data_IF_458520491312
#
_entry.id   IF_458520491312
#
_cell.length_a   1.000
_cell.length_b   1.000
_cell.length_c   1.000
_cell.angle_alpha   90.00
_cell.angle_beta   90.00
_cell.angle_gamma   90.00
#
_symmetry.space_group_name_H-M   'P 1'
#
loop_
_entity.id
_entity.type
_entity.pdbx_description
1 polymer ?
#
# COMPACT_ATOMS: atom_id res chain seq x y z
N UNK A 1 36.92 20.10 30.53
CA UNK A 1 36.70 19.98 29.44
C UNK A 1 36.00 20.92 29.06
N UNK A 2 35.55 22.37 28.44
CA UNK A 2 35.08 23.34 28.45
C UNK A 2 33.36 23.19 27.70
N UNK A 3 32.38 23.72 28.41
CA UNK A 3 30.77 23.35 27.75
C UNK A 3 31.11 23.93 26.04
N UNK A 4 31.71 24.68 25.48
CA UNK A 4 32.03 24.78 24.29
C UNK A 4 32.27 23.77 23.68
N UNK A 5 33.02 23.29 23.69
CA UNK A 5 34.03 21.49 23.25
C UNK A 5 33.03 20.28 23.05
N UNK A 6 31.98 20.64 24.51
CA UNK A 6 31.04 19.29 24.45
C UNK A 6 30.01 19.69 23.24
N UNK A 7 29.76 21.39 23.32
CA UNK A 7 28.59 21.81 22.63
C UNK A 7 28.99 21.29 20.76
N UNK A 8 30.05 21.54 20.57
CA UNK A 8 30.88 21.53 19.18
C UNK A 8 31.01 20.18 18.76
N UNK A 9 31.03 18.80 19.92
CA UNK A 9 30.86 17.47 19.52
C UNK A 9 29.78 17.11 19.31
N UNK A 10 28.73 18.16 19.93
CA UNK A 10 27.56 17.28 19.64
C UNK A 10 26.79 17.47 18.09
N UNK A 11 27.30 18.87 17.92
CA UNK A 11 26.70 19.22 16.88
C UNK A 11 27.38 18.35 16.08
N UNK A 12 28.75 18.15 15.66
CA UNK A 12 29.42 17.41 14.52
C UNK A 12 28.67 16.16 14.86
N UNK A 13 28.19 15.46 15.97
CA UNK A 13 27.24 13.98 16.04
C UNK A 13 26.36 14.21 15.12
N UNK A 14 25.27 15.15 15.75
CA UNK A 14 24.29 15.56 14.86
C UNK A 14 23.90 15.66 13.34
N UNK A 15 25.30 15.98 12.91
CA UNK A 15 25.93 16.82 11.73
C UNK A 15 25.85 15.22 10.91
N UNK A 16 26.63 14.35 11.41
CA UNK A 16 27.13 12.89 11.15
C UNK A 16 25.96 11.79 11.01
N UNK A 17 25.34 12.53 12.11
CA UNK A 17 24.14 11.30 11.66
C UNK A 17 22.93 11.82 10.77
N UNK A 18 22.78 12.62 10.51
CA UNK A 18 21.78 13.21 9.45
C UNK A 18 22.19 12.88 8.03
N UNK A 19 23.74 12.96 7.89
CA UNK A 19 24.74 13.03 6.98
C UNK A 19 24.54 11.18 6.36
N UNK A 20 24.53 10.35 7.52
CA UNK A 20 24.70 9.26 7.68
C UNK A 20 23.48 8.64 6.79
N UNK A 21 22.38 9.25 7.51
CA UNK A 21 20.76 8.93 7.24
C UNK A 21 20.90 9.33 5.87
N UNK A 22 21.29 10.56 5.26
CA UNK A 22 20.59 10.71 4.30
C UNK A 22 21.83 9.92 2.96
N UNK A 23 23.03 9.91 3.26
CA UNK A 23 23.77 8.34 2.19
C UNK A 23 23.13 7.01 2.58
N UNK A 24 22.55 7.05 3.45
CA UNK A 24 21.78 5.75 3.55
C UNK A 24 20.48 5.44 3.04
N UNK A 25 19.63 6.88 2.05
CA UNK A 25 18.54 6.98 2.20
C UNK A 25 18.94 6.90 0.22
N UNK A 26 19.99 7.98 0.15
CA UNK A 26 20.63 7.44 -1.20
C UNK A 26 21.18 6.40 -2.08
N UNK A 27 21.96 5.54 -1.29
CA UNK A 27 22.35 4.33 -1.37
C UNK A 27 21.44 3.31 -1.75
N UNK A 28 20.24 3.18 -1.40
CA UNK A 28 18.88 2.20 -1.78
C UNK A 28 18.37 2.96 -3.12
N UNK A 29 19.11 2.76 -4.49
CA UNK A 29 17.82 2.57 -5.42
C UNK A 29 17.19 1.49 -5.49
N UNK A 30 15.92 2.05 -4.24
CA UNK A 30 14.49 1.13 -3.79
C UNK A 30 13.92 0.81 -5.48
N UNK A 31 14.11 -0.16 -5.45
CA UNK A 31 13.16 -0.41 -6.82
C UNK A 31 11.47 -0.87 -5.96
N UNK A 32 11.61 -0.07 -4.68
CA UNK A 32 10.45 -0.13 -4.35
C UNK A 32 9.30 0.92 -4.66
N UNK A 33 7.62 0.67 -4.82
CA UNK A 33 7.09 1.56 -5.64
C UNK A 33 5.98 1.69 -4.59
N UNK A 34 5.28 2.75 -4.76
CA UNK A 34 4.05 3.25 -3.74
C UNK A 34 3.31 2.96 -5.08
N UNK A 35 2.05 3.15 -4.74
CA UNK A 35 0.65 3.80 -5.82
C UNK A 35 -0.56 3.58 -4.22
N UNK A 36 -0.66 4.79 -4.62
CA UNK A 36 -2.03 5.67 -3.88
C UNK A 36 -3.03 5.10 -4.49
N UNK A 37 -4.40 4.32 -4.20
CA UNK A 37 -5.66 4.10 -4.34
C UNK A 37 -6.67 4.81 -4.95
N UNK A 38 -7.52 5.95 -5.58
CA UNK A 38 -8.43 6.98 -5.13
C UNK A 38 -9.49 7.16 -6.15
N UNK A 39 -10.55 7.58 -5.60
CA UNK A 39 -12.00 7.70 -6.78
C UNK A 39 -11.59 8.95 -7.09
N UNK A 40 -10.95 10.06 -6.15
CA UNK A 40 -10.57 11.47 -7.05
C UNK A 40 -9.30 11.53 -6.84
N UNK A 41 -8.27 12.74 -7.68
CA UNK A 41 -7.04 13.39 -7.09
C UNK A 41 -7.55 14.34 -6.14
N UNK A 42 -6.87 14.47 -5.39
CA UNK A 42 -6.67 15.93 -4.62
C UNK A 42 -5.40 16.14 -4.26
N UNK A 43 -5.67 17.41 -4.16
CA UNK A 43 -4.03 18.27 -4.01
C UNK A 43 -3.35 17.49 -2.60
N UNK A 44 -3.79 17.58 -1.39
CA UNK A 44 -3.86 16.74 -0.37
C UNK A 44 -2.53 15.58 -0.58
N UNK A 45 -3.57 14.32 -1.71
CA UNK A 45 -2.91 13.13 -1.92
C UNK A 45 -1.67 13.28 -2.59
N UNK A 46 -1.38 14.33 -3.52
CA UNK A 46 -0.31 15.04 -4.48
C UNK A 46 0.84 15.56 -2.97
N UNK A 47 0.35 16.36 -2.21
CA UNK A 47 1.08 16.44 -1.30
C UNK A 47 1.85 15.21 -0.44
N UNK A 48 1.19 14.56 -0.17
CA UNK A 48 1.55 13.39 0.32
C UNK A 48 2.59 12.20 -0.56
N UNK A 49 2.14 12.26 -1.84
CA UNK A 49 3.28 11.62 -2.65
C UNK A 49 4.46 12.08 -2.69
N UNK A 50 4.48 13.60 -3.25
CA UNK A 50 5.74 14.62 -2.97
C UNK A 50 6.82 13.98 -2.26
N UNK A 51 6.00 13.75 -0.56
CA UNK A 51 6.54 13.84 0.55
C UNK A 51 7.75 12.27 0.08
N UNK A 52 6.67 10.91 0.16
CA UNK A 52 7.16 9.73 -0.46
C UNK A 52 8.17 9.61 -1.36
N UNK A 53 7.96 10.81 -2.22
CA UNK A 53 9.41 10.82 -3.03
C UNK A 53 10.90 10.69 -2.14
N UNK A 54 10.78 11.59 -1.20
CA UNK A 54 11.76 12.20 -0.30
C UNK A 54 12.62 10.66 0.30
N UNK A 55 11.73 9.66 0.22
CA UNK A 55 11.93 8.32 0.64
C UNK A 55 12.76 7.52 0.03
N UNK A 56 12.67 7.66 -1.55
CA UNK A 56 13.17 7.23 -2.47
C UNK A 56 12.17 5.78 -3.36
N UNK A 57 10.95 6.41 -3.06
CA UNK A 57 10.15 5.92 -3.92
C UNK A 57 9.53 6.02 -5.35
N UNK A 58 9.50 5.36 -5.86
CA UNK A 58 8.55 5.82 -7.62
C UNK A 58 7.13 5.58 -6.79
N UNK A 59 6.36 7.13 -7.10
CA UNK A 59 5.28 6.84 -6.95
C UNK A 59 4.06 7.22 -7.94
N UNK A 60 2.77 6.46 -7.99
CA UNK A 60 2.02 6.60 -8.27
C UNK A 60 0.91 6.82 -8.16
N UNK A 61 -0.53 7.48 -8.38
CA UNK A 61 -2.10 7.81 -7.91
C UNK A 61 -2.40 6.84 -9.13
N UNK A 62 -3.46 5.74 -8.78
CA UNK A 62 -4.59 5.15 -9.66
C UNK A 62 -5.76 5.90 -9.23
N UNK A 63 -6.60 6.83 -10.13
CA UNK A 63 -7.22 7.42 -10.00
C UNK A 63 -8.86 6.29 -10.54
N UNK A 64 -9.59 6.14 -9.80
CA UNK A 64 -10.46 5.59 -10.37
C UNK A 64 -11.82 6.35 -11.19
N UNK A 65 -12.29 7.50 -11.06
CA UNK A 65 -12.64 8.15 -11.80
C UNK A 65 -12.36 8.14 -13.21
N UNK A 66 -13.27 8.45 -13.95
CA UNK A 66 -12.05 8.37 -15.76
C UNK A 66 -13.23 9.29 -16.10
N UNK A 67 -13.84 10.78 -15.48
CA UNK A 67 -14.98 11.55 -15.96
C UNK A 67 -14.08 13.00 -16.16
N UNK A 68 -13.06 13.09 -15.65
CA UNK A 68 -12.15 14.16 -15.53
C UNK A 68 -10.37 13.61 -16.32
N UNK A 69 -9.82 14.16 -16.87
CA UNK A 69 -9.24 13.72 -17.72
C UNK A 69 -7.88 14.23 -16.80
N UNK A 70 -7.00 13.90 -16.66
CA UNK A 70 -5.68 14.17 -15.42
C UNK A 70 -4.30 13.92 -16.73
N UNK A 71 -3.42 14.86 -16.75
CA UNK A 71 -2.35 14.57 -17.03
C UNK A 71 -1.46 13.13 -17.07
N UNK A 72 -0.47 12.80 -17.37
CA UNK A 72 0.03 11.19 -16.77
C UNK A 72 1.33 11.67 -15.68
N UNK A 73 1.53 12.69 -15.67
CA UNK A 73 2.40 12.78 -15.00
C UNK A 73 2.27 14.12 -14.10
N UNK A 74 2.41 14.16 -12.80
CA UNK A 74 2.30 15.40 -11.97
C UNK A 74 3.69 16.10 -11.18
N UNK A 75 5.00 16.74 -11.43
CA UNK A 75 5.92 16.43 -10.98
C UNK A 75 6.66 15.32 -11.20
N UNK A 76 7.08 14.37 -10.06
CA UNK A 76 7.98 13.06 -10.58
C UNK A 76 6.75 12.25 -9.88
N UNK A 77 5.37 12.39 -9.89
CA UNK A 77 4.53 11.59 -9.72
C UNK A 77 3.56 11.02 -10.98
N UNK A 78 3.63 9.51 -10.95
CA UNK A 78 2.51 9.02 -12.17
C UNK A 78 1.40 9.16 -12.06
N UNK A 79 0.59 9.89 -12.53
CA UNK A 79 -1.03 9.61 -12.44
C UNK A 79 -1.60 8.57 -13.32
N UNK A 80 -2.13 7.17 -13.21
CA UNK A 80 -3.02 6.52 -13.91
C UNK A 80 -4.08 6.56 -13.92
N UNK A 81 -4.85 6.41 -15.30
CA UNK A 81 -6.59 6.23 -14.91
C UNK A 81 -6.48 5.02 -16.29
N UNK A 82 -7.25 4.05 -15.62
CA UNK A 82 -7.17 2.96 -16.82
C UNK A 82 -8.80 2.81 -16.94
N UNK A 83 -8.17 2.33 -18.64
CA UNK A 83 -9.99 1.92 -19.44
C UNK A 83 -10.58 1.05 -18.34
N UNK A 84 -12.00 1.36 -18.38
CA UNK A 84 -12.29 0.20 -17.88
C UNK A 84 -12.66 -0.99 -19.01
N UNK A 85 -13.14 -0.81 -20.20
CA UNK A 85 -13.50 -1.80 -21.06
C UNK A 85 -12.46 -3.08 -21.13
N UNK A 86 -11.19 -2.26 -20.91
CA UNK A 86 -10.02 -2.99 -21.01
C UNK A 86 -9.51 -4.10 -20.15
N UNK A 87 -9.54 -3.67 -18.68
CA UNK A 87 -9.56 -4.29 -17.86
C UNK A 87 -10.59 -5.33 -17.87
N UNK A 88 -12.00 -4.70 -18.40
CA UNK A 88 -12.75 -6.51 -18.22
C UNK A 88 -13.04 -7.19 -19.03
N UNK A 89 -12.53 -6.83 -20.57
CA UNK A 89 -11.63 -7.73 -21.34
C UNK A 89 -10.76 -8.68 -21.10
N UNK A 90 -9.46 -8.36 -20.27
CA UNK A 90 -8.38 -9.16 -19.83
C UNK A 90 -9.19 -9.87 -18.34
N UNK A 91 -9.97 -9.82 -17.67
CA UNK A 91 -10.62 -10.06 -16.73
C UNK A 91 -10.08 -9.64 -15.20
N UNK A 92 -9.81 -8.48 -15.04
CA UNK A 92 -9.24 -7.83 -14.12
C UNK A 92 -10.59 -7.11 -13.64
N UNK A 93 -11.32 -7.85 -12.68
CA UNK A 93 -12.77 -7.74 -12.52
C UNK A 93 -12.50 -8.07 -11.11
N UNK A 94 -14.10 -7.51 -10.14
CA UNK A 94 -14.37 -8.47 -8.91
C UNK A 94 -13.64 -8.46 -7.74
N UNK A 95 -12.42 -7.28 -7.88
CA UNK A 95 -11.25 -7.50 -6.82
C UNK A 95 -12.11 -6.82 -5.62
N UNK A 96 -12.90 -6.14 -5.63
CA UNK A 96 -14.29 -5.82 -4.55
C UNK A 96 -15.16 -6.40 -4.50
N UNK A 97 -15.64 -6.50 -3.48
CA UNK A 97 -16.93 -7.58 -3.10
C UNK A 97 -18.12 -6.53 -3.38
N UNK A 98 -18.32 -5.17 -3.37
CA UNK A 98 -19.66 -4.27 -3.63
C UNK A 98 -19.60 -4.58 -4.51
N UNK A 99 -20.30 -4.73 -5.79
CA UNK A 99 -20.42 -4.69 -7.00
C UNK A 99 -21.17 -3.93 -7.56
N UNK A 100 -21.39 -2.47 -7.19
CA UNK A 100 -21.99 -1.07 -7.37
C UNK A 100 -21.47 -0.71 -8.53
N UNK A 101 -19.97 -1.19 -8.82
CA UNK A 101 -19.10 -0.42 -9.79
C UNK A 101 -17.97 -1.42 -10.59
N UNK A 102 -17.53 -1.70 -11.52
CA UNK A 102 -16.86 -3.05 -12.18
C UNK A 102 -16.67 -2.53 -13.32
N UNK A 103 -15.15 -2.14 -13.39
CA UNK A 103 -13.90 -2.50 -12.71
C UNK A 103 -13.94 -1.32 -11.52
N UNK A 104 -13.29 -1.60 -10.04
CA UNK A 104 -12.96 -0.31 -9.11
C UNK A 104 -11.50 -0.10 -9.35
N UNK A 105 -10.96 0.63 -8.43
CA UNK A 105 -9.97 1.03 -8.57
C UNK A 105 -8.71 0.08 -8.43
N UNK A 106 -8.81 -0.91 -7.36
CA UNK A 106 -8.33 -2.24 -7.38
C UNK A 106 -8.15 -3.66 -8.36
N UNK A 107 -9.09 -3.50 -9.58
CA UNK A 107 -9.26 -4.09 -10.41
C UNK A 107 -8.07 -3.81 -11.44
N UNK A 108 -7.59 -2.05 -11.71
CA UNK A 108 -7.31 -1.01 -12.28
C UNK A 108 -5.38 -0.97 -11.38
N UNK A 109 -5.40 -1.17 -10.61
CA UNK A 109 -4.05 -1.29 -10.07
C UNK A 109 -3.57 -2.66 -10.27
N UNK A 110 -4.13 -3.71 -9.90
CA UNK A 110 -3.36 -5.38 -10.81
C UNK A 110 -3.29 -5.10 -11.67
N UNK A 111 -4.40 -4.92 -12.91
CA UNK A 111 -3.94 -4.84 -14.04
C UNK A 111 -2.75 -4.14 -14.49
N UNK A 112 -2.55 -2.66 -14.34
CA UNK A 112 -1.13 -2.19 -14.85
C UNK A 112 0.08 -2.85 -14.16
N UNK A 113 0.05 -2.97 -12.44
CA UNK A 113 0.99 -3.43 -12.19
C UNK A 113 1.79 -5.21 -12.33
N UNK A 114 0.67 -5.92 -12.77
CA UNK A 114 0.97 -6.96 -13.60
C UNK A 114 1.31 -7.23 -14.93
N UNK A 115 0.82 -5.76 -15.55
CA UNK A 115 1.29 -5.83 -17.28
C UNK A 115 1.82 -4.98 -17.72
N UNK A 116 1.93 -3.48 -17.28
CA UNK A 116 2.36 -2.42 -18.15
C UNK A 116 3.57 -2.13 -17.04
N UNK A 117 3.77 -2.06 -15.92
CA UNK A 117 5.22 -1.32 -14.70
C UNK A 117 5.15 -2.77 -14.10
N UNK A 118 5.94 -3.51 -14.52
CA UNK A 118 6.99 -4.63 -13.46
C UNK A 118 7.64 -4.71 -12.73
N UNK A 119 8.71 -3.21 -13.11
CA UNK A 119 9.99 -3.26 -12.71
C UNK A 119 10.32 -3.10 -11.66
N UNK A 120 9.87 -3.43 -10.51
CA UNK A 120 9.63 -3.30 -8.70
C UNK A 120 9.83 -4.44 -8.38
N UNK A 121 10.79 -4.16 -7.25
CA UNK A 121 11.18 -5.72 -6.15
C UNK A 121 9.42 -5.72 -5.74
N UNK A 122 9.32 -4.58 -4.50
CA UNK A 122 7.86 -4.36 -3.89
C UNK A 122 7.11 -3.10 -4.34
N UNK A 123 6.25 -3.13 -3.82
CA UNK A 123 5.27 -2.11 -4.04
C UNK A 123 3.72 -1.92 -2.69
N UNK A 124 4.25 -0.73 -2.08
CA UNK A 124 2.80 -0.27 -0.98
C UNK A 124 1.88 0.01 -2.03
N UNK A 125 0.44 -0.55 -1.66
CA UNK A 125 -0.70 -0.49 -2.25
C UNK A 125 -1.44 0.38 -0.84
N UNK A 126 -1.99 1.54 -0.91
CA UNK A 126 -2.43 2.28 -0.06
C UNK A 126 -3.54 2.78 -0.36
N UNK A 127 -5.09 3.11 0.46
CA UNK A 127 -6.35 4.09 -0.15
C UNK A 127 -5.97 5.16 0.08
N UNK A 128 -6.69 6.03 -0.46
CA UNK A 128 -6.63 7.80 0.06
C UNK A 128 -6.97 7.76 1.63
N UNK A 129 -7.86 7.39 2.18
CA UNK A 129 -8.03 7.40 3.64
C UNK A 129 -7.04 6.46 4.57
N UNK A 130 -6.04 6.17 4.35
CA UNK A 130 -4.96 5.16 5.17
C UNK A 130 -4.23 6.84 5.15
N UNK A 131 -4.09 6.97 6.67
CA UNK A 131 -3.61 8.13 7.78
C UNK A 131 -2.16 7.57 7.96
N UNK A 132 -0.53 8.22 7.40
CA UNK A 132 0.30 7.63 7.31
C UNK A 132 1.05 9.08 8.12
N UNK A 133 1.24 8.93 9.86
CA UNK A 133 1.57 9.81 10.61
C UNK A 133 3.18 10.44 10.40
N UNK A 134 3.90 9.69 9.80
CA UNK A 134 5.44 10.11 9.83
C UNK A 134 5.57 9.23 8.23
N UNK A 135 6.60 10.19 7.55
CA UNK A 135 6.64 9.48 6.15
C UNK A 135 7.70 8.21 5.28
N UNK A 136 8.94 8.86 6.62
CA UNK A 136 9.37 7.53 6.30
C UNK A 136 8.99 6.04 7.28
N UNK A 137 8.35 5.99 7.70
CA UNK A 137 7.89 4.98 8.36
C UNK A 137 7.42 3.79 7.24
N UNK A 138 7.20 3.91 6.34
CA UNK A 138 7.11 3.12 4.96
C UNK A 138 8.90 2.60 4.71
N UNK A 139 9.49 3.25 4.57
CA UNK A 139 10.94 2.50 4.32
C UNK A 139 11.60 2.22 5.63
N UNK A 140 11.16 2.51 6.72
CA UNK A 140 11.94 1.89 8.27
C UNK A 140 11.03 0.22 7.89
N UNK A 141 9.80 -0.11 7.63
CA UNK A 141 9.30 -1.15 7.43
C UNK A 141 9.59 -2.07 6.64
N UNK A 142 9.99 -1.23 5.29
CA UNK A 142 10.97 -2.23 3.75
C UNK A 142 12.27 -2.53 4.59
N UNK A 143 13.36 -2.05 4.94
CA UNK A 143 14.27 -2.27 5.54
C UNK A 143 13.77 -3.45 6.60
N UNK A 144 13.47 -3.00 7.43
CA UNK A 144 12.78 -4.50 8.49
C UNK A 144 12.58 -5.62 7.98
N UNK A 145 11.96 -5.55 6.49
CA UNK A 145 11.30 -7.06 6.25
C UNK A 145 11.37 -7.09 4.59
N UNK A 146 12.61 -7.16 4.58
CA UNK A 146 13.65 -7.07 3.00
C UNK A 146 13.19 -8.15 2.20
N UNK A 147 12.58 -9.15 2.45
CA UNK A 147 12.41 -10.62 1.74
C UNK A 147 10.84 -10.97 2.02
N UNK A 148 10.12 -10.46 2.55
CA UNK A 148 8.26 -10.60 2.65
C UNK A 148 8.24 -10.33 1.19
N UNK A 149 7.24 -11.13 0.98
CA UNK A 149 6.67 -11.06 -0.33
C UNK A 149 5.10 -10.76 0.01
N UNK A 150 4.70 -10.53 0.79
CA UNK A 150 3.35 -9.68 1.59
C UNK A 150 3.57 -9.22 3.04
N UNK A 151 3.35 -8.13 2.99
CA UNK A 151 3.62 -7.32 4.05
C UNK A 151 1.56 -6.92 4.27
N UNK A 152 1.00 -7.29 5.32
CA UNK A 152 -0.19 -7.03 5.42
C UNK A 152 -0.94 -6.75 7.33
N UNK A 153 -1.99 -6.33 7.33
CA UNK A 153 -2.61 -6.12 8.50
C UNK A 153 -3.12 -7.44 9.39
N UNK A 154 -3.23 -8.73 9.12
CA UNK A 154 -3.24 -9.80 9.25
C UNK A 154 -3.07 -11.05 8.71
N UNK A 155 -3.54 -11.88 9.26
CA UNK A 155 -2.87 -13.41 8.33
C UNK A 155 -4.02 -14.28 8.64
N UNK A 156 -5.18 -14.37 8.52
CA UNK A 156 -5.99 -15.26 9.14
C UNK A 156 -6.60 -16.27 8.12
N UNK A 157 -6.00 -17.73 8.50
CA UNK A 157 -6.89 -18.91 7.89
C UNK A 157 -8.17 -19.27 8.17
N UNK A 158 -9.22 -19.66 7.09
CA UNK A 158 -10.62 -19.93 7.50
C UNK A 158 -10.74 -20.82 8.88
N UNK A 159 -10.03 -22.15 8.87
CA UNK A 159 -9.85 -22.96 9.88
C UNK A 159 -9.47 -22.42 11.43
N UNK A 160 -9.00 -21.28 11.12
CA UNK A 160 -8.79 -20.46 12.38
C UNK A 160 -9.32 -19.17 12.74
N UNK A 161 -10.51 -18.76 11.90
CA UNK A 161 -10.94 -17.60 11.94
C UNK A 161 -12.50 -17.60 13.05
N UNK A 162 -12.81 -17.15 14.03
CA UNK A 162 -13.70 -17.18 14.78
C UNK A 162 -14.76 -16.06 14.43
N UNK A 163 -15.05 -15.25 13.62
CA UNK A 163 -16.03 -14.27 13.21
C UNK A 163 -16.41 -14.97 11.82
N UNK A 164 -17.74 -14.50 11.38
CA UNK A 164 -18.62 -14.76 10.31
C UNK A 164 -18.04 -13.81 9.24
N UNK A 165 -16.77 -14.30 8.53
CA UNK A 165 -16.11 -13.60 7.52
C UNK A 165 -17.19 -14.22 6.09
N UNK A 166 -16.74 -13.97 4.71
CA UNK A 166 -17.42 -14.09 3.80
C UNK A 166 -16.11 -15.58 2.98
N UNK A 167 -16.28 -16.38 3.70
CA UNK A 167 -15.63 -17.20 3.02
C UNK A 167 -16.05 -17.81 2.06
N UNK A 168 -17.66 -18.01 2.25
CA UNK A 168 -18.06 -18.56 0.74
C UNK A 168 -17.72 -17.68 -0.94
N UNK A 169 -17.29 -16.72 -0.75
CA UNK A 169 -16.67 -16.25 -1.70
C UNK A 169 -15.52 -16.80 -2.43
N UNK A 170 -14.97 -17.73 -1.92
CA UNK A 170 -13.74 -18.44 -2.02
C UNK A 170 -14.06 -19.93 -3.46
N UNK A 171 -15.72 -20.50 -2.47
CA UNK A 171 -16.20 -21.75 -3.28
C UNK A 171 -16.34 -21.75 -5.00
N UNK A 172 -15.35 -22.81 -5.37
CA UNK A 172 -15.39 -22.96 -6.80
C UNK A 172 -14.62 -21.85 -7.96
N UNK A 173 -13.77 -21.12 -7.31
CA UNK A 173 -13.14 -20.30 -8.14
C UNK A 173 -11.21 -19.76 -7.63
N UNK A 174 -11.22 -20.50 -5.81
CA UNK A 174 -9.88 -20.79 -5.64
C UNK A 174 -10.06 -22.12 -4.70
N UNK A 175 -9.07 -22.89 -4.29
CA UNK A 175 -8.78 -24.01 -3.73
C UNK A 175 -8.60 -23.31 -2.38
N UNK A 176 -9.22 -24.97 -1.20
CA UNK A 176 -8.16 -24.46 0.18
C UNK A 176 -7.43 -24.97 0.70
N UNK A 177 -6.25 -24.42 1.29
CA UNK A 177 -6.91 -23.42 2.49
C UNK A 177 -7.01 -22.40 1.74
N UNK A 178 -7.97 -21.56 3.11
CA UNK A 178 -8.23 -20.00 2.45
C UNK A 178 -7.60 -19.30 3.36
N UNK A 179 -7.33 -18.12 3.34
CA UNK A 179 -6.56 -16.98 3.85
C UNK A 179 -6.74 -15.31 3.55
N UNK A 180 -6.99 -14.36 4.82
CA UNK A 180 -7.34 -13.16 4.49
C UNK A 180 -6.56 -12.23 5.44
N UNK A 181 -6.43 -11.22 4.93
CA UNK A 181 -6.54 -9.82 5.75
C UNK A 181 -7.39 -8.64 5.43
N UNK A 182 -7.79 -7.63 5.82
CA UNK A 182 -8.04 -6.02 5.79
C UNK A 182 -6.43 -5.26 4.48
N UNK A 183 -6.87 -4.82 3.41
CA UNK A 183 -6.19 -4.90 2.30
C UNK A 183 -5.97 -3.08 2.43
N UNK A 184 -6.44 -2.61 2.68
CA UNK A 184 -6.46 -1.04 2.67
C UNK A 184 -5.23 -0.49 2.66
N UNK A 185 -4.13 -0.90 3.35
CA UNK A 185 -2.71 -0.73 3.03
C UNK A 185 -1.75 -2.35 3.29
N UNK A 186 -1.02 -2.34 2.52
CA UNK A 186 -0.45 -3.65 2.22
C UNK A 186 1.34 -3.25 1.34
N UNK A 187 1.73 -4.13 1.61
CA UNK A 187 3.16 -4.51 0.51
C UNK A 187 3.05 -5.85 -0.26
N UNK A 188 3.26 -5.88 -1.84
CA UNK A 188 3.09 -7.06 -2.23
C UNK A 188 4.51 -6.65 -3.02
N UNK A 189 5.27 -8.41 -3.32
CA UNK A 189 6.13 -8.57 -3.81
C UNK A 189 5.94 -8.28 -5.33
N UNK A 190 6.58 -8.21 -6.76
CA UNK A 190 6.38 -8.55 -8.04
C UNK A 190 6.03 -9.96 -7.87
N UNK A 191 6.63 -10.41 -7.86
CA UNK A 191 6.12 -12.12 -8.33
C UNK A 191 5.11 -12.64 -7.19
N UNK A 192 4.49 -11.68 -6.59
CA UNK A 192 3.16 -12.38 -6.09
C UNK A 192 1.95 -11.51 -6.85
N UNK A 193 1.91 -10.40 -7.66
CA UNK A 193 1.34 -9.78 -8.17
C UNK A 193 1.31 -10.61 -9.60
N UNK A 194 2.64 -11.01 -10.39
CA UNK A 194 2.67 -12.35 -11.68
C UNK A 194 1.56 -13.65 -10.90
N UNK A 195 1.65 -13.91 -10.24
CA UNK A 195 0.88 -14.89 -9.47
C UNK A 195 -0.65 -14.21 -9.81
N UNK A 196 -1.26 -13.18 -9.08
CA UNK A 196 -2.48 -12.68 -9.25
C UNK A 196 -3.04 -12.30 -10.73
N UNK A 197 -1.92 -12.07 -12.03
CA UNK A 197 -1.64 -12.20 -13.04
C UNK A 197 -1.97 -13.52 -13.89
N UNK A 198 -1.39 -14.57 -13.53
CA UNK A 198 -1.92 -16.01 -13.55
C UNK A 198 -2.97 -16.07 -13.27
N UNK A 199 -3.52 -16.04 -12.29
CA UNK A 199 -4.82 -16.55 -11.76
C UNK A 199 -6.04 -15.73 -12.17
N UNK A 200 -5.81 -14.66 -12.76
CA UNK A 200 -6.81 -13.60 -13.42
C UNK A 200 -6.72 -14.42 -15.12
N UNK A 201 -5.32 -14.85 -15.64
CA UNK A 201 -5.91 -14.77 -16.90
C UNK A 201 -6.47 -16.28 -16.87
N UNK A 202 -6.43 -17.39 -16.04
CA UNK A 202 -7.07 -19.12 -15.81
C UNK A 202 -8.09 -18.89 -15.74
N UNK A 203 -8.45 -17.88 -14.59
CA UNK A 203 -10.53 -17.80 -14.21
C UNK A 203 -11.09 -16.23 -14.90
N UNK A 204 -10.20 -15.50 -15.78
CA UNK A 204 -10.93 -14.60 -16.72
C UNK A 204 -11.62 -13.81 -15.69
N UNK A 205 -11.36 -13.53 -14.14
CA UNK A 205 -11.95 -12.79 -13.19
C UNK A 205 -10.64 -13.58 -12.03
N UNK A 206 -10.68 -11.64 -11.42
CA UNK A 206 -10.24 -11.57 -10.38
C UNK A 206 -10.99 -12.57 -8.90
N UNK A 207 -10.76 -12.16 -7.79
CA UNK A 207 -11.52 -13.16 -6.50
C UNK A 207 -11.27 -11.17 -5.61
N UNK A 208 -12.30 -11.18 -4.71
CA UNK A 208 -12.19 -10.35 -3.70
C UNK A 208 -10.67 -10.29 -2.98
N UNK A 209 -10.17 -9.40 -3.26
CA UNK A 209 -8.70 -9.01 -2.47
C UNK A 209 -8.26 -9.34 -1.70
N UNK A 210 -9.03 -9.13 -0.69
CA UNK A 210 -8.99 -9.50 0.87
C UNK A 210 -8.82 -11.06 0.94
N UNK A 211 -9.36 -11.77 0.30
CA UNK A 211 -8.69 -13.03 0.73
C UNK A 211 -8.12 -13.57 -0.65
N UNK A 212 -8.34 -13.55 -2.00
CA UNK A 212 -6.95 -13.61 -3.50
C UNK A 212 -5.58 -13.27 -2.75
N UNK A 213 -5.54 -12.30 -2.47
CA UNK A 213 -3.84 -12.28 -2.02
C UNK A 213 -3.20 -13.10 -1.05
N UNK A 214 -3.68 -12.91 0.32
CA UNK A 214 -3.19 -13.90 0.92
C UNK A 214 -3.19 -15.00 0.72
N UNK A 215 -4.44 -15.62 0.35
CA UNK A 215 -4.54 -17.86 -0.31
C UNK A 215 -3.46 -17.62 -1.52
N UNK A 216 -3.43 -17.13 -2.30
CA UNK A 216 -1.93 -17.04 -3.55
C UNK A 216 -1.21 -17.31 -3.19
N UNK A 217 -0.76 -16.38 -1.69
CA UNK A 217 0.78 -16.31 -1.64
C UNK A 217 1.13 -17.44 -0.80
N UNK A 218 0.18 -18.33 0.34
CA UNK A 218 0.10 -19.38 1.03
C UNK A 218 0.59 -20.53 -0.10
N UNK A 219 -0.79 -20.47 -1.33
CA UNK A 219 -0.39 -21.04 -2.13
C UNK A 219 1.00 -21.74 -2.85
N UNK A 220 1.35 -20.29 -2.69
CA UNK A 220 2.89 -20.73 -3.30
C UNK A 220 4.08 -20.41 -2.24
N UNK A 221 3.72 -20.83 -1.68
CA UNK A 221 4.85 -20.85 -0.18
C UNK A 221 5.52 -19.74 -0.38
N UNK A 222 5.04 -18.45 -0.44
CA UNK A 222 5.44 -17.05 -0.62
C UNK A 222 5.47 -16.62 0.84
N UNK A 223 6.38 -15.64 1.52
CA UNK A 223 6.65 -15.00 3.02
C UNK A 223 5.51 -14.43 3.54
N UNK A 224 4.91 -14.31 4.14
CA UNK A 224 3.45 -13.53 4.14
C UNK A 224 3.76 -13.27 5.86
N UNK A 225 3.52 -11.39 6.20
CA UNK A 225 3.97 -11.29 7.41
C UNK A 225 3.06 -10.29 7.99
N UNK A 226 2.14 -10.78 9.30
CA UNK A 226 1.23 -9.16 9.46
C UNK A 226 2.27 -8.00 10.27
N UNK A 227 1.80 -7.07 10.18
CA UNK A 227 2.56 -5.98 10.52
C UNK A 227 1.85 -5.59 12.04
N UNK A 228 2.28 -4.93 12.97
CA UNK A 228 1.93 -4.94 14.24
C UNK A 228 1.38 -2.81 13.76
N UNK A 229 2.52 -2.62 12.90
CA UNK A 229 1.96 -1.16 12.79
C UNK A 229 0.80 -1.12 12.03
N UNK A 230 0.05 -2.31 11.36
CA UNK A 230 -1.44 -2.39 11.09
C UNK A 230 -2.34 -2.41 11.13
N UNK A 231 -1.83 -2.69 12.83
CA UNK A 231 -3.03 -3.01 13.44
C UNK A 231 -4.45 -2.14 13.79
N UNK A 232 -4.13 -1.00 13.63
CA UNK A 232 -4.97 0.12 13.32
C UNK A 232 -6.11 0.28 12.33
N UNK A 233 -5.58 -0.50 10.98
CA UNK A 233 -6.34 -0.80 9.66
C UNK A 233 -7.77 -1.15 9.98
N UNK A 234 -8.45 -0.86 10.20
CA UNK A 234 -10.08 -0.98 10.54
C UNK A 234 -11.17 -0.88 9.47
N UNK A 235 -12.24 -1.25 9.52
CA UNK A 235 -13.22 -1.21 8.56
C UNK A 235 -14.04 0.27 8.78
N UNK A 236 -14.35 0.15 10.23
CA UNK A 236 -14.76 1.82 10.66
C UNK A 236 -14.68 1.96 11.82
N UNK A 237 -13.39 3.08 11.94
CA UNK A 237 -13.40 3.46 13.26
C UNK A 237 -13.40 4.82 12.96
N UNK A 238 -13.16 5.44 13.87
CA UNK A 238 -12.93 6.97 14.10
C UNK A 238 -11.74 7.12 15.18
N UNK A 239 -10.98 7.71 15.02
CA UNK A 239 -9.50 8.48 15.36
C UNK A 239 -9.28 9.50 16.13
N UNK A 240 -8.83 10.19 17.45
CA UNK A 240 -8.76 10.83 17.81
C UNK A 240 -7.65 11.45 17.94
N UNK A 241 -6.57 12.75 18.12
CA UNK A 241 -5.55 12.65 18.04
C UNK A 241 -4.43 11.99 19.09
N UNK A 242 -5.07 11.67 20.31
CA UNK A 242 -4.52 11.07 21.53
C UNK A 242 -4.45 9.64 21.46
N UNK A 243 -5.08 9.31 20.06
CA UNK A 243 -5.22 7.58 19.45
C UNK A 243 -3.66 7.77 19.14
N UNK A 244 -3.12 8.43 18.31
CA UNK A 244 -2.05 8.37 17.38
C UNK A 244 -0.97 8.17 17.50
N UNK A 245 -0.28 6.78 17.07
CA UNK A 245 0.79 6.85 17.45
C UNK A 245 1.94 6.58 16.22
N UNK A 246 2.96 7.68 16.28
CA UNK A 246 4.16 7.34 14.72
C UNK A 246 4.37 6.55 14.31
N UNK A 247 4.38 5.28 14.56
CA UNK A 247 4.82 4.28 14.00
C UNK A 247 3.41 2.87 13.44
N UNK A 248 2.49 3.86 13.71
CA UNK A 248 1.18 2.91 12.65
C UNK A 248 0.63 3.58 12.02
N UNK A 249 0.03 3.21 11.15
CA UNK A 249 -0.95 3.41 9.99
C UNK A 249 -2.38 3.19 9.96
N UNK A 250 -3.41 4.17 9.86
CA UNK A 250 -4.58 4.38 10.48
C UNK A 250 -5.51 4.74 9.09
N UNK A 251 -6.80 3.80 9.38
CA UNK A 251 -7.71 3.70 7.76
C UNK A 251 -9.08 3.18 9.21
N UNK A 252 -10.37 3.85 8.62
CA UNK A 252 -10.33 4.98 7.54
C UNK A 252 -10.18 6.54 8.07
N UNK A 253 -9.27 7.31 7.40
CA UNK A 253 -9.31 8.75 7.92
C UNK A 253 -9.77 9.28 6.28
N UNK A 254 -10.76 9.19 6.09
CA UNK A 254 -11.75 9.81 5.08
C UNK A 254 -11.25 11.31 4.34
N UNK A 255 -10.92 12.29 5.71
CA UNK A 255 -11.05 13.85 5.35
C UNK A 255 -9.62 14.32 5.42
N UNK A 256 -8.95 14.46 4.26
CA UNK A 256 -7.81 14.60 3.90
C UNK A 256 -7.01 15.64 4.59
N UNK A 257 -7.59 16.66 4.57
CA UNK A 257 -7.49 17.93 5.30
C UNK A 257 -7.15 17.78 7.08
N UNK A 258 -8.15 17.06 7.64
CA UNK A 258 -7.71 16.44 8.70
C UNK A 258 -6.48 15.56 9.15
N UNK A 259 -6.08 14.92 7.84
CA UNK A 259 -5.00 14.89 8.07
C UNK A 259 -3.67 14.84 8.04
N UNK A 260 -3.34 16.12 7.27
CA UNK A 260 -2.48 17.01 7.06
C UNK A 260 -2.23 17.81 8.32
N UNK A 261 -3.49 18.37 9.01
CA UNK A 261 -3.56 18.93 10.12
C UNK A 261 -3.35 18.43 11.42
N UNK A 262 -3.66 17.14 11.55
CA UNK A 262 -2.89 15.97 12.25
C UNK A 262 -1.33 15.76 12.08
N UNK A 263 -0.75 15.61 11.20
CA UNK A 263 0.64 15.85 10.86
C UNK A 263 1.52 16.96 11.37
N UNK A 264 0.73 17.88 11.35
CA UNK A 264 1.51 19.16 11.57
C UNK A 264 1.29 19.34 13.42
N UNK A 265 0.47 18.31 13.92
CA UNK A 265 0.07 18.67 15.27
C UNK A 265 1.43 17.44 16.39
N UNK A 266 1.67 16.47 15.28
CA UNK A 266 2.36 15.25 15.34
C UNK A 266 4.09 15.70 15.43
#
# INVERSE_FOLDING_TARGET
MSRILLLGIIIILIFLVKKKRKELFTQIKNNNYICFACVKLTSELIETSKNMIKYGYKVFIMVDDNTIKHPSKIDDINILQMDDKKCISLGYKNASRTLKKNPVTWDKVFYYFSNIDTDFKNIWFIEEDVFIPRFDLLAELDRQNPNQDLLCKEDIAEATDTIKWHWKIGEGKISKPWYRSLLCCHRQSNRLLQRIKDYCEERKSLLFLEMMVNTLAHHNNYKVKALKNLKTITWRNKFKIEDIHLNNLYHPMKDLKQQKELRKKL
#
